data_IF_030794857509
#
_entry.id   IF_030794857509
#
_cell.length_a   1.000
_cell.length_b   1.000
_cell.length_c   1.000
_cell.angle_alpha   90.00
_cell.angle_beta   90.00
_cell.angle_gamma   90.00
#
_symmetry.space_group_name_H-M   'P 1'
#
loop_
_entity.id
_entity.type
_entity.pdbx_description
1 polymer ?
#
# COMPACT_ATOMS: atom_id res chain seq x y z
N UNK A 1 9.94 32.28 -12.06
CA UNK A 1 9.93 31.11 -11.04
C UNK A 1 10.44 29.75 -11.36
N UNK A 2 9.46 29.17 -12.13
CA UNK A 2 9.35 27.97 -12.58
C UNK A 2 10.90 27.69 -13.72
N UNK A 3 11.49 28.10 -14.43
CA UNK A 3 12.40 28.02 -15.10
C UNK A 3 13.37 27.61 -14.18
N UNK A 4 13.80 28.75 -13.36
CA UNK A 4 15.02 28.14 -12.36
C UNK A 4 15.11 27.27 -11.32
N UNK A 5 13.84 26.92 -11.32
CA UNK A 5 13.56 25.26 -9.90
C UNK A 5 13.78 24.42 -11.03
N UNK A 6 13.24 24.31 -12.54
CA UNK A 6 13.27 23.29 -13.15
C UNK A 6 15.07 23.30 -13.79
N UNK A 7 16.17 24.36 -13.60
CA UNK A 7 17.10 24.29 -14.25
C UNK A 7 17.83 23.59 -12.75
N UNK A 8 17.61 24.61 -11.45
CA UNK A 8 18.46 23.51 -10.05
C UNK A 8 17.90 22.24 -9.75
N UNK A 9 16.75 22.18 -10.14
CA UNK A 9 16.58 20.18 -10.00
C UNK A 9 17.25 19.80 -11.34
N UNK A 10 17.78 20.04 -12.10
CA UNK A 10 18.34 19.64 -13.31
C UNK A 10 20.15 19.51 -12.70
N UNK A 11 20.43 20.71 -12.14
CA UNK A 11 21.99 20.85 -11.38
C UNK A 11 21.88 20.13 -10.46
N UNK A 12 20.84 20.09 -9.70
CA UNK A 12 20.97 18.86 -8.30
C UNK A 12 20.65 17.85 -9.26
N UNK A 13 19.93 16.77 -9.81
CA UNK A 13 20.13 15.78 -10.21
C UNK A 13 21.57 15.46 -11.09
N UNK A 14 22.55 16.65 -11.92
CA UNK A 14 23.66 16.44 -12.43
C UNK A 14 24.79 16.16 -11.35
N UNK A 15 24.18 16.69 -10.06
CA UNK A 15 25.12 16.96 -8.95
C UNK A 15 25.30 15.70 -8.25
N UNK A 16 23.61 15.40 -8.02
CA UNK A 16 24.01 13.62 -7.40
C UNK A 16 23.81 12.82 -8.35
N UNK A 17 23.74 13.29 -9.74
CA UNK A 17 24.57 11.96 -10.22
C UNK A 17 25.79 11.80 -10.55
N UNK A 18 26.97 13.15 -10.70
CA UNK A 18 28.09 13.13 -10.35
C UNK A 18 29.32 12.77 -9.45
N UNK A 19 28.23 13.22 -8.49
CA UNK A 19 28.19 12.80 -6.87
C UNK A 19 28.59 11.20 -6.43
N UNK A 20 27.55 10.52 -7.44
CA UNK A 20 27.38 9.17 -7.29
C UNK A 20 28.44 8.31 -8.22
N UNK A 21 28.13 8.93 -9.19
CA UNK A 21 29.55 8.44 -10.38
C UNK A 21 30.88 8.02 -9.90
N UNK A 22 31.43 9.44 -9.33
CA UNK A 22 32.75 9.42 -8.37
C UNK A 22 32.32 8.41 -7.20
N UNK A 23 31.26 8.31 -6.29
CA UNK A 23 31.25 7.29 -5.37
C UNK A 23 31.10 5.83 -5.22
N UNK A 24 31.52 5.35 -6.76
CA UNK A 24 31.44 4.20 -7.22
C UNK A 24 32.73 3.76 -7.68
N UNK A 25 33.49 4.92 -8.20
CA UNK A 25 35.05 4.48 -8.99
C UNK A 25 34.93 3.92 -10.34
N UNK A 26 33.98 4.97 -11.00
CA UNK A 26 33.32 4.52 -12.62
C UNK A 26 34.84 4.98 -13.28
N UNK A 27 35.78 4.29 -14.08
CA UNK A 27 36.41 4.86 -14.52
C UNK A 27 35.89 5.66 -15.90
N UNK A 28 36.27 7.20 -15.74
CA UNK A 28 35.89 8.35 -16.15
C UNK A 28 36.96 8.49 -17.58
N UNK A 29 38.32 7.63 -17.44
CA UNK A 29 39.36 7.85 -18.58
C UNK A 29 39.06 8.10 -19.84
N UNK A 30 38.31 7.53 -20.52
CA UNK A 30 37.74 7.39 -21.92
C UNK A 30 37.01 8.83 -22.14
N UNK A 31 36.16 9.11 -21.09
CA UNK A 31 35.71 10.32 -20.99
C UNK A 31 36.26 11.63 -21.22
N UNK A 32 37.51 11.78 -20.24
CA UNK A 32 38.33 12.95 -20.38
C UNK A 32 38.99 12.79 -22.07
N UNK A 33 39.52 11.57 -22.38
CA UNK A 33 39.94 11.25 -23.54
C UNK A 33 39.12 11.95 -24.82
N UNK A 34 37.81 11.76 -24.63
CA UNK A 34 36.86 12.10 -25.70
C UNK A 34 37.13 10.77 -26.54
N UNK A 35 36.81 9.98 -25.84
CA UNK A 35 36.29 8.52 -26.49
C UNK A 35 34.61 8.42 -26.39
N UNK A 36 33.99 9.10 -26.56
CA UNK A 36 32.37 9.39 -26.28
C UNK A 36 31.62 8.05 -26.68
N UNK A 37 32.29 7.27 -26.94
CA UNK A 37 31.40 5.85 -27.05
C UNK A 37 31.87 4.88 -26.15
N UNK A 38 32.70 5.42 -25.66
CA UNK A 38 33.81 4.03 -24.66
C UNK A 38 33.44 4.90 -23.30
N UNK A 39 33.10 5.85 -22.64
CA UNK A 39 32.98 6.67 -22.13
C UNK A 39 31.39 6.60 -21.97
N UNK A 40 30.51 6.29 -22.76
CA UNK A 40 29.27 6.12 -22.72
C UNK A 40 28.58 4.65 -22.45
N UNK A 41 29.59 3.18 -22.75
CA UNK A 41 29.30 2.10 -21.96
C UNK A 41 29.96 2.09 -20.80
N UNK A 42 31.01 2.83 -20.65
CA UNK A 42 31.26 2.57 -18.98
C UNK A 42 30.20 3.24 -18.40
N UNK A 43 30.07 4.69 -18.63
CA UNK A 43 28.72 4.76 -17.55
C UNK A 43 27.48 4.03 -17.59
N UNK A 44 27.18 3.74 -18.68
CA UNK A 44 25.97 2.72 -18.93
C UNK A 44 25.87 1.69 -18.20
N UNK A 45 27.48 0.94 -18.24
CA UNK A 45 27.56 -0.37 -17.41
C UNK A 45 27.11 -0.15 -15.93
N UNK A 46 27.90 1.25 -15.44
CA UNK A 46 27.51 1.39 -13.96
C UNK A 46 26.24 1.91 -13.53
N UNK A 47 25.65 2.82 -14.17
CA UNK A 47 23.82 2.66 -14.46
C UNK A 47 23.01 1.83 -14.22
N UNK A 48 23.67 0.66 -15.02
CA UNK A 48 22.84 -0.47 -15.15
C UNK A 48 22.89 -1.81 -14.33
N UNK A 49 24.18 -1.79 -13.52
CA UNK A 49 24.73 -2.45 -12.48
C UNK A 49 23.91 -1.83 -11.22
N UNK A 50 23.93 -0.87 -10.74
CA UNK A 50 23.07 -0.02 -9.61
C UNK A 50 22.04 -0.46 -9.76
N UNK A 51 21.55 -0.39 -10.91
CA UNK A 51 19.88 -0.38 -10.86
C UNK A 51 19.73 -1.79 -10.96
N UNK A 52 20.18 -3.00 -11.52
CA UNK A 52 19.49 -4.07 -11.09
C UNK A 52 20.63 -5.03 -9.93
N UNK A 53 21.15 -4.52 -9.38
CA UNK A 53 21.60 -5.31 -8.10
C UNK A 53 20.62 -4.98 -6.94
N UNK A 54 20.67 -5.50 -5.80
CA UNK A 54 20.08 -5.90 -4.69
C UNK A 54 20.67 -4.92 -3.99
N UNK A 55 19.38 -4.56 -2.79
CA UNK A 55 19.63 -3.36 -2.55
C UNK A 55 20.19 -4.22 -1.27
N UNK A 56 21.04 -3.86 -0.01
CA UNK A 56 21.29 -4.16 1.57
C UNK A 56 20.27 -4.74 1.90
N UNK A 57 20.24 -5.80 2.74
CA UNK A 57 19.51 -6.84 3.85
C UNK A 57 18.96 -5.83 4.62
N UNK A 58 17.43 -5.94 4.56
CA UNK A 58 16.65 -5.23 5.29
C UNK A 58 15.88 -6.64 6.52
N UNK A 59 16.29 -6.20 7.68
CA UNK A 59 16.20 -7.00 8.84
C UNK A 59 14.89 -6.48 9.75
N UNK A 60 13.53 -7.39 9.51
CA UNK A 60 12.44 -6.94 10.15
C UNK A 60 11.95 -8.09 11.67
N UNK A 61 11.15 -8.10 12.00
CA UNK A 61 10.76 -9.38 12.94
C UNK A 61 9.10 -9.44 12.51
N UNK A 62 9.50 -10.49 11.93
CA UNK A 62 7.80 -11.21 11.60
C UNK A 62 7.86 -13.20 11.98
N UNK A 63 6.86 -13.79 12.12
CA UNK A 63 6.13 -14.60 12.00
C UNK A 63 7.00 -15.03 13.65
N UNK A 64 7.47 -14.34 14.68
CA UNK A 64 7.88 -14.23 15.78
C UNK A 64 10.22 -14.84 15.45
N UNK A 65 10.05 -14.23 14.54
CA UNK A 65 11.64 -14.49 14.44
C UNK A 65 12.16 -12.97 13.44
N UNK A 66 13.48 -13.08 13.43
CA UNK A 66 14.05 -12.17 12.40
C UNK A 66 14.07 -12.61 11.03
N UNK A 67 13.54 -12.01 10.47
CA UNK A 67 12.87 -12.52 8.71
C UNK A 67 13.95 -11.59 8.03
N UNK A 68 14.49 -11.47 6.74
CA UNK A 68 15.23 -10.70 6.08
C UNK A 68 14.41 -10.16 4.64
N UNK A 69 14.65 -9.63 4.02
CA UNK A 69 13.99 -8.81 2.78
C UNK A 69 15.31 -7.97 2.22
N UNK A 70 14.84 -7.80 0.52
CA UNK A 70 16.03 -6.93 -0.53
C UNK A 70 15.27 -7.11 -1.35
N UNK A 71 15.38 -5.69 -2.58
CA UNK A 71 14.87 -5.44 -3.53
C UNK A 71 15.70 -5.12 -4.66
N UNK A 72 15.20 -5.16 -5.61
CA UNK A 72 16.29 -4.55 -6.67
C UNK A 72 15.18 -3.85 -7.83
N UNK A 73 15.66 -2.92 -8.29
CA UNK A 73 14.76 -2.00 -9.25
C UNK A 73 15.66 -2.97 -10.60
N UNK A 74 14.70 -2.37 -11.45
CA UNK A 74 15.26 -2.77 -13.42
C UNK A 74 14.56 -2.29 -14.03
N UNK A 75 14.42 -2.45 -15.69
CA UNK A 75 14.64 -1.55 -16.60
C UNK A 75 13.57 -2.61 -17.68
N UNK A 76 12.60 -2.78 -17.28
CA UNK A 76 12.35 -4.35 -18.02
C UNK A 76 10.94 -3.88 -19.50
N UNK A 77 10.91 -4.19 -20.61
CA UNK A 77 10.09 -3.40 -21.37
C UNK A 77 9.09 -2.26 -21.65
N UNK A 78 10.54 -1.46 -21.28
CA UNK A 78 10.53 -0.03 -21.28
C UNK A 78 9.88 1.09 -20.19
N UNK A 79 9.67 -0.37 -18.85
CA UNK A 79 8.75 -0.06 -17.67
C UNK A 79 10.25 0.12 -16.38
N UNK A 80 10.00 0.83 -15.49
CA UNK A 80 10.49 0.86 -14.38
C UNK A 80 9.84 -0.72 -13.61
N UNK A 81 10.60 -1.59 -13.21
CA UNK A 81 10.12 -2.54 -12.28
C UNK A 81 10.63 -2.82 -11.12
N UNK A 82 10.19 -3.67 -10.14
CA UNK A 82 10.77 -4.10 -8.70
C UNK A 82 11.41 -5.72 -9.20
N UNK A 83 11.16 -6.06 -8.23
CA UNK A 83 12.01 -7.33 -7.54
C UNK A 83 12.35 -7.64 -6.25
N UNK A 84 11.62 -8.39 -5.77
CA UNK A 84 11.73 -8.22 -4.38
C UNK A 84 12.61 -9.94 -3.80
N UNK A 85 12.68 -9.98 -2.54
CA UNK A 85 13.54 -11.26 -1.79
C UNK A 85 12.45 -11.40 -0.27
N UNK A 86 11.99 -12.38 0.04
CA UNK A 86 12.08 -12.31 1.40
C UNK A 86 12.19 -14.30 2.00
N UNK A 87 12.86 -13.72 3.33
CA UNK A 87 13.16 -15.34 3.60
C UNK A 87 13.38 -14.72 5.63
N UNK A 88 13.19 -15.90 6.22
CA UNK A 88 13.60 -16.13 7.73
C UNK A 88 14.02 -17.28 8.28
N UNK A 89 15.49 -16.88 8.01
CA UNK A 89 16.64 -17.98 8.02
C UNK A 89 16.00 -19.41 9.29
N UNK A 90 15.94 -18.75 10.44
CA UNK A 90 15.06 -19.39 11.60
C UNK A 90 14.18 -20.29 11.45
N UNK A 91 13.24 -19.96 10.63
CA UNK A 91 12.19 -21.28 10.40
C UNK A 91 12.62 -21.76 9.12
N UNK A 92 13.34 -21.27 7.95
CA UNK A 92 13.90 -22.33 6.88
C UNK A 92 14.84 -21.53 6.17
N UNK A 93 15.91 -22.52 6.04
CA UNK A 93 17.43 -21.85 5.48
C UNK A 93 17.37 -22.01 3.92
N UNK A 94 16.22 -22.49 3.36
CA UNK A 94 16.17 -23.17 1.55
C UNK A 94 15.01 -22.74 1.14
N UNK A 95 14.00 -22.25 1.77
CA UNK A 95 12.68 -21.20 1.08
C UNK A 95 13.15 -19.93 1.61
N UNK A 96 13.16 -19.27 0.05
CA UNK A 96 12.94 -18.40 -0.06
C UNK A 96 11.44 -17.71 -0.81
N UNK A 97 11.08 -16.59 -0.77
CA UNK A 97 9.83 -16.06 -1.55
C UNK A 97 10.70 -14.91 -2.04
N UNK A 98 10.19 -14.93 -3.45
CA UNK A 98 10.18 -14.05 -4.60
C UNK A 98 9.37 -13.38 -5.38
N UNK A 99 9.39 -12.21 -5.75
CA UNK A 99 8.43 -11.51 -6.96
C UNK A 99 9.59 -10.94 -8.09
N UNK A 100 8.74 -10.89 -8.64
CA UNK A 100 9.40 -10.53 -10.29
C UNK A 100 8.21 -9.13 -11.05
N UNK A 101 9.00 -8.04 -11.51
CA UNK A 101 7.99 -6.83 -12.21
C UNK A 101 7.09 -6.55 -11.93
N UNK A 102 7.59 -6.07 -10.78
CA UNK A 102 5.87 -4.82 -9.77
C UNK A 102 6.68 -3.85 -10.24
N UNK A 103 5.63 -2.85 -10.06
CA UNK A 103 5.50 -1.40 -10.23
C UNK A 103 5.74 -0.98 -9.28
N UNK A 104 6.26 -1.05 -8.05
CA UNK A 104 6.79 -0.22 -6.99
C UNK A 104 7.28 -1.56 -5.87
N UNK A 105 8.28 -0.74 -5.25
CA UNK A 105 9.13 -1.45 -4.26
C UNK A 105 8.48 -2.20 -3.51
N UNK A 106 6.97 -1.91 -2.67
CA UNK A 106 6.52 -2.15 -1.42
C UNK A 106 5.73 -3.30 -2.07
N UNK A 107 5.44 -3.35 -3.49
CA UNK A 107 4.24 -4.09 -4.17
C UNK A 107 5.45 -5.35 -4.26
N UNK A 108 6.51 -5.21 -4.62
CA UNK A 108 7.61 -6.21 -4.62
C UNK A 108 7.60 -6.82 -3.49
N UNK A 109 8.18 -6.82 -2.67
CA UNK A 109 8.24 -6.78 -0.92
C UNK A 109 7.08 -8.02 -0.56
N UNK A 110 5.62 -7.27 -0.74
CA UNK A 110 4.87 -7.77 -0.28
C UNK A 110 4.24 -9.42 -0.99
N UNK A 111 4.49 -9.32 -2.45
CA UNK A 111 4.55 -9.74 -3.70
C UNK A 111 5.50 -11.42 -3.08
N UNK A 112 6.76 -10.91 -2.59
CA UNK A 112 7.94 -12.02 -2.00
C UNK A 112 7.29 -12.84 -1.06
N UNK A 113 6.96 -11.97 0.23
CA UNK A 113 6.24 -12.34 1.94
C UNK A 113 5.03 -13.39 1.17
N UNK A 114 4.31 -13.40 0.18
CA UNK A 114 2.70 -13.98 -0.29
C UNK A 114 3.68 -15.17 -0.64
N UNK A 115 4.82 -15.39 -1.13
CA UNK A 115 5.38 -16.29 -1.91
C UNK A 115 5.81 -17.06 -0.86
N UNK A 116 6.79 -16.40 -0.49
CA UNK A 116 7.52 -17.05 0.75
C UNK A 116 6.39 -17.73 1.75
N UNK A 117 5.04 -17.38 2.24
CA UNK A 117 4.14 -17.97 3.04
C UNK A 117 4.01 -18.84 1.89
N UNK A 118 3.23 -19.19 0.89
CA UNK A 118 2.88 -20.02 0.14
C UNK A 118 3.60 -21.22 0.18
N UNK A 119 5.31 -21.07 -0.13
CA UNK A 119 6.25 -22.32 -0.09
C UNK A 119 6.26 -22.50 1.01
N UNK A 120 6.39 -21.92 2.17
CA UNK A 120 6.67 -22.43 3.31
C UNK A 120 5.46 -23.05 3.77
N UNK A 121 4.07 -22.78 3.55
CA UNK A 121 2.78 -23.73 3.81
C UNK A 121 2.99 -25.17 2.83
N UNK A 122 3.42 -25.04 2.12
CA UNK A 122 3.24 -25.94 0.94
C UNK A 122 4.40 -27.21 1.33
N UNK A 123 5.47 -26.89 2.13
CA UNK A 123 6.54 -27.66 2.82
C UNK A 123 5.73 -28.03 4.19
N UNK A 124 5.11 -27.63 4.78
CA UNK A 124 4.50 -27.81 5.96
C UNK A 124 5.42 -27.02 7.19
N UNK A 125 6.36 -26.45 6.81
CA UNK A 125 7.44 -25.81 7.98
C UNK A 125 6.55 -24.37 8.26
N UNK A 126 5.68 -23.54 7.61
CA UNK A 126 4.85 -22.87 8.59
C UNK A 126 3.62 -23.93 7.98
N UNK A 127 2.83 -24.05 8.93
CA UNK A 127 1.20 -24.41 8.63
C UNK A 127 0.54 -23.42 7.59
N UNK A 128 -0.03 -24.14 6.58
CA UNK A 128 -0.89 -23.14 6.20
C UNK A 128 -1.90 -22.15 7.27
N UNK A 129 -2.01 -20.80 7.08
CA UNK A 129 -2.88 -20.75 8.56
C UNK A 129 -4.40 -21.95 9.08
N UNK A 130 -3.50 -22.68 9.65
CA UNK A 130 -4.55 -23.46 10.39
C UNK A 130 -5.44 -22.87 11.15
N UNK A 131 -6.95 -23.12 10.61
CA UNK A 131 -8.33 -22.71 10.57
C UNK A 131 -8.53 -22.57 12.53
N UNK A 132 -7.35 -22.49 13.24
CA UNK A 132 -7.40 -22.75 14.75
C UNK A 132 -6.18 -22.18 15.54
N UNK A 133 -6.37 -21.18 16.13
CA UNK A 133 -6.77 -20.33 17.23
C UNK A 133 -6.85 -19.35 17.05
N UNK A 134 -7.59 -18.09 16.73
CA UNK A 134 -7.83 -17.25 16.31
C UNK A 134 -9.57 -16.79 15.45
N UNK A 135 -10.28 -15.99 15.97
CA UNK A 135 -11.62 -16.54 15.49
C UNK A 135 -11.53 -16.05 13.82
N UNK A 136 -11.33 -16.79 13.12
CA UNK A 136 -11.56 -16.14 11.57
C UNK A 136 -11.07 -14.83 10.91
N UNK A 137 -10.45 -14.89 9.92
CA UNK A 137 -9.52 -13.49 9.61
C UNK A 137 -10.72 -12.25 9.54
N UNK A 138 -11.95 -12.58 9.25
CA UNK A 138 -12.96 -11.52 9.58
C UNK A 138 -12.81 -11.18 10.77
N UNK A 139 -11.82 -10.22 11.07
CA UNK A 139 -11.95 -8.74 12.16
C UNK A 139 -12.80 -7.84 12.01
N UNK A 140 -13.25 -7.27 13.09
CA UNK A 140 -13.65 -5.81 13.39
C UNK A 140 -13.16 -4.88 12.52
N UNK A 141 -13.89 -4.26 11.56
CA UNK A 141 -13.40 -2.92 11.14
C UNK A 141 -13.94 -1.83 11.77
N UNK A 142 -13.70 -1.45 12.32
CA UNK A 142 -13.31 -0.30 13.26
C UNK A 142 -13.54 1.34 12.72
N UNK A 143 -14.77 2.53 12.88
CA UNK A 143 -14.75 3.36 13.33
C UNK A 143 -14.58 4.04 13.73
N UNK A 144 -14.12 4.81 13.91
CA UNK A 144 -13.93 6.56 14.28
C UNK A 144 -14.12 7.65 13.97
N UNK A 145 -14.71 9.08 14.46
CA UNK A 145 -15.01 9.76 14.22
C UNK A 145 -14.01 11.29 14.69
N UNK A 146 -13.62 12.24 13.76
CA UNK A 146 -12.84 13.71 14.32
C UNK A 146 -13.39 14.58 14.07
N UNK A 147 -14.03 15.50 15.00
CA UNK A 147 -14.63 17.24 14.59
C UNK A 147 -15.89 16.90 13.81
N UNK A 148 -16.86 15.65 13.49
CA UNK A 148 -17.94 15.52 12.50
C UNK A 148 -17.91 14.88 11.07
N UNK A 149 -16.96 14.98 10.56
CA UNK A 149 -16.62 14.95 9.38
C UNK A 149 -15.36 13.77 9.03
N UNK A 150 -14.01 13.75 9.83
CA UNK A 150 -12.76 13.24 9.28
C UNK A 150 -13.36 11.92 9.81
N UNK A 151 -13.27 10.96 9.15
CA UNK A 151 -13.52 9.38 9.79
C UNK A 151 -12.44 8.41 9.31
N UNK A 152 -11.70 7.68 10.35
CA UNK A 152 -11.10 6.56 10.19
C UNK A 152 -11.25 5.08 10.57
N UNK A 153 -11.07 4.33 9.52
CA UNK A 153 -11.06 2.95 9.35
C UNK A 153 -10.14 2.25 9.61
N UNK A 154 -10.05 1.14 10.68
CA UNK A 154 -8.87 0.07 10.71
C UNK A 154 -9.39 -1.24 11.05
N UNK A 155 -8.25 -2.08 10.89
CA UNK A 155 -8.80 -3.54 11.49
C UNK A 155 -8.16 -3.61 12.83
N UNK A 156 -7.12 -2.93 13.43
CA UNK A 156 -5.54 -2.67 14.29
C UNK A 156 -6.48 -1.29 15.18
N UNK A 157 -7.30 -1.87 16.33
CA UNK A 157 -7.55 -1.16 17.18
C UNK A 157 -6.57 -0.15 17.60
N UNK A 158 -4.78 -0.55 17.82
CA UNK A 158 -3.78 0.29 18.42
C UNK A 158 -3.36 1.25 17.21
N UNK A 159 -3.96 1.33 16.31
CA UNK A 159 -3.87 2.62 15.63
C UNK A 159 -4.61 3.77 16.23
N UNK A 160 -5.44 3.78 17.22
CA UNK A 160 -6.18 5.11 17.42
C UNK A 160 -6.31 4.65 19.34
N UNK A 161 -6.27 3.37 19.58
CA UNK A 161 -5.89 2.82 21.10
C UNK A 161 -7.23 3.23 22.09
N UNK A 162 -8.28 2.75 21.13
CA UNK A 162 -9.32 2.47 21.76
C UNK A 162 -11.05 2.04 21.21
N UNK A 163 -11.70 0.80 21.99
CA UNK A 163 -12.80 0.70 21.15
C UNK A 163 -13.71 0.41 21.86
N UNK A 164 -14.01 1.18 22.88
CA UNK A 164 -15.07 1.40 24.06
C UNK A 164 -15.99 3.00 23.19
N UNK A 165 -17.09 2.44 23.17
CA UNK A 165 -18.30 3.55 22.18
C UNK A 165 -18.05 5.14 23.05
N UNK A 166 -17.58 6.45 22.27
CA UNK A 166 -17.68 7.62 22.62
C UNK A 166 -16.36 7.82 23.43
N UNK A 167 -15.64 6.83 23.67
CA UNK A 167 -14.14 7.23 24.28
C UNK A 167 -13.19 7.58 22.87
N UNK A 168 -12.66 8.49 23.40
CA UNK A 168 -11.31 9.41 22.74
C UNK A 168 -9.86 8.74 22.60
N UNK A 169 -9.18 8.54 21.27
CA UNK A 169 -8.30 8.06 21.59
C UNK A 169 -7.38 8.95 21.31
N UNK A 170 -6.11 8.39 19.91
CA UNK A 170 -5.27 9.10 19.62
C UNK A 170 -5.54 10.15 18.26
N UNK A 171 -4.97 11.11 18.54
CA UNK A 171 -5.65 12.13 17.36
C UNK A 171 -7.13 12.74 17.47
N UNK A 172 -7.31 12.77 18.81
CA UNK A 172 -8.62 13.06 19.23
C UNK A 172 -10.00 12.26 18.23
N UNK A 173 -9.74 10.89 18.00
CA UNK A 173 -10.48 10.37 17.41
C UNK A 173 -11.19 9.27 18.30
N UNK A 174 -12.94 9.67 18.06
CA UNK A 174 -14.07 9.17 19.19
C UNK A 174 -14.53 7.70 18.69
N UNK A 175 -14.23 6.56 19.08
CA UNK A 175 -14.66 5.15 18.61
C UNK A 175 -16.40 5.24 18.28
N UNK A 176 -16.73 4.88 17.40
CA UNK A 176 -17.74 4.74 17.19
C UNK A 176 -18.97 3.64 17.31
N UNK A 177 -17.46 2.64 16.95
CA UNK A 177 -18.31 1.14 16.66
C UNK A 177 -17.51 0.23 15.64
N UNK A 178 -18.27 -0.77 15.54
CA UNK A 178 -17.55 -1.41 14.04
C UNK A 178 -18.71 -1.31 12.91
N UNK A 179 -18.00 -1.39 11.23
CA UNK A 179 -19.37 -0.87 10.72
C UNK A 179 -19.24 -2.51 10.43
N UNK A 180 -18.99 -3.68 10.56
CA UNK A 180 -18.97 -5.08 10.22
C UNK A 180 -17.42 -5.76 10.15
N UNK A 181 -17.60 -7.33 9.77
CA UNK A 181 -16.20 -7.86 10.05
C UNK A 181 -15.59 -7.92 8.16
N UNK A 182 -14.12 -7.50 8.51
CA UNK A 182 -13.36 -7.45 6.59
C UNK A 182 -12.20 -8.57 7.48
N UNK A 183 -11.62 -9.24 6.20
CA UNK A 183 -10.40 -9.68 6.29
C UNK A 183 -9.16 -8.95 6.28
N UNK A 184 -8.32 -9.51 7.42
CA UNK A 184 -6.99 -8.97 7.80
C UNK A 184 -5.67 -9.17 7.21
N UNK A 185 -6.41 -10.60 6.47
CA UNK A 185 -5.54 -11.08 4.85
C UNK A 185 -6.15 -11.37 3.46
N UNK A 186 -5.79 -11.60 2.37
CA UNK A 186 -6.40 -12.32 1.65
C UNK A 186 -7.13 -13.11 2.24
N UNK A 187 -9.34 -13.37 1.64
CA UNK A 187 -9.32 -14.21 2.26
C UNK A 187 -9.50 -15.54 1.80
N UNK A 188 -10.38 -16.47 2.29
CA UNK A 188 -9.90 -17.98 1.52
C UNK A 188 -10.30 -18.24 0.29
N UNK A 189 -10.87 -17.50 -0.40
CA UNK A 189 -10.90 -17.43 -1.66
C UNK A 189 -10.54 -15.81 -2.14
N UNK A 190 -9.39 -15.81 -2.66
CA UNK A 190 -8.65 -14.84 -3.24
C UNK A 190 -9.31 -14.06 -4.55
N UNK A 191 -10.00 -14.67 -4.98
CA UNK A 191 -11.11 -13.79 -6.02
C UNK A 191 -11.98 -13.74 -5.98
N UNK A 192 -12.97 -13.60 -4.67
CA UNK A 192 -14.15 -13.25 -4.29
C UNK A 192 -13.64 -11.70 -3.01
N UNK A 193 -12.48 -11.65 -2.89
CA UNK A 193 -12.21 -10.65 -1.78
C UNK A 193 -11.28 -9.10 -2.75
N UNK A 194 -11.39 -8.74 -2.20
CA UNK A 194 -10.57 -7.12 -2.66
C UNK A 194 -9.84 -5.75 -1.67
N UNK A 195 -8.70 -6.07 -2.02
CA UNK A 195 -7.75 -5.24 -0.83
C UNK A 195 -8.58 -3.81 -1.12
N UNK A 196 -8.76 -3.48 0.03
CA UNK A 196 -9.31 -1.93 0.82
C UNK A 196 -8.11 -0.90 1.15
N UNK A 197 -7.42 0.08 0.40
CA UNK A 197 -6.57 0.68 0.27
C UNK A 197 -7.00 1.74 0.90
N UNK A 198 -5.87 1.97 1.48
CA UNK A 198 -6.25 3.43 2.80
C UNK A 198 -5.44 4.43 2.19
N UNK A 199 -5.71 6.11 1.73
CA UNK A 199 -5.26 6.77 1.83
C UNK A 199 -5.38 8.18 2.60
N UNK A 200 -4.62 8.97 2.88
CA UNK A 200 -4.67 10.31 3.16
C UNK A 200 -4.26 11.41 2.68
N UNK A 201 -5.31 12.50 2.11
CA UNK A 201 -5.06 13.54 1.66
C UNK A 201 -4.27 14.55 2.59
N UNK A 202 -2.91 14.94 2.36
CA UNK A 202 -1.97 15.64 3.20
C UNK A 202 -2.32 16.99 3.23
N UNK A 203 -3.34 17.27 2.42
CA UNK A 203 -3.68 18.88 2.44
C UNK A 203 -4.99 19.29 3.80
N UNK A 204 -6.16 18.41 3.45
CA UNK A 204 -7.43 18.48 3.84
C UNK A 204 -6.89 17.53 5.57
N UNK A 205 -6.08 16.68 5.51
CA UNK A 205 -6.18 15.73 6.44
C UNK A 205 -7.32 14.49 6.41
N UNK A 206 -8.11 14.48 5.21
CA UNK A 206 -8.93 13.54 5.34
C UNK A 206 -8.36 12.05 4.74
N UNK A 207 -8.92 11.01 5.46
CA UNK A 207 -8.84 9.79 4.72
C UNK A 207 -9.85 9.44 3.81
N UNK A 208 -9.11 8.43 2.55
CA UNK A 208 -9.90 8.13 1.85
C UNK A 208 -9.69 6.71 1.16
N UNK A 209 -10.61 5.46 1.06
CA UNK A 209 -10.61 4.20 1.28
C UNK A 209 -11.49 3.89 -0.14
N UNK A 210 -10.74 2.98 -0.69
CA UNK A 210 -10.92 2.55 -2.09
C UNK A 210 -10.56 0.59 -2.31
N UNK A 211 -11.42 0.37 -3.03
CA UNK A 211 -10.64 -1.09 -3.37
C UNK A 211 -10.59 -0.98 -5.57
N UNK A 212 -10.65 0.57 -5.58
CA UNK A 212 -10.33 0.42 -7.20
C UNK A 212 -9.17 1.75 -7.12
N UNK A 213 -8.02 1.05 -7.90
CA UNK A 213 -6.98 1.64 -8.07
C UNK A 213 -7.25 3.15 -9.21
N UNK A 214 -8.03 2.75 -9.98
CA UNK A 214 -8.42 3.68 -11.62
C UNK A 214 -8.90 4.85 -10.60
N UNK A 215 -9.93 4.98 -9.49
CA UNK A 215 -9.76 6.13 -8.56
C UNK A 215 -8.72 7.12 -7.48
N UNK A 216 -7.53 6.64 -7.64
CA UNK A 216 -6.43 7.26 -7.47
C UNK A 216 -5.57 8.08 -8.82
N UNK A 217 -6.11 7.51 -10.33
CA UNK A 217 -5.32 8.35 -11.09
C UNK A 217 -3.88 8.01 -11.21
N UNK A 218 -3.73 6.61 -11.07
CA UNK A 218 -2.38 5.91 -11.06
C UNK A 218 -2.69 4.44 -11.52
N UNK A 219 -1.71 3.99 -12.51
CA UNK A 219 -2.10 2.27 -12.63
C UNK A 219 -0.94 1.43 -11.91
N UNK A 220 -0.68 2.43 -10.58
CA UNK A 220 0.81 1.06 -9.61
C UNK A 220 -0.04 1.56 -8.47
N UNK A 221 -0.65 0.36 -8.19
CA UNK A 221 -1.22 -0.08 -7.02
C UNK A 221 -0.32 0.31 -5.92
N UNK A 222 -1.65 0.85 -4.60
CA UNK A 222 0.16 1.69 -3.58
C UNK A 222 0.31 2.79 -3.99
N UNK A 223 0.08 3.76 -5.22
CA UNK A 223 1.38 4.84 -5.49
C UNK A 223 0.39 5.68 -4.55
N UNK A 224 1.11 7.14 -4.20
CA UNK A 224 1.20 8.21 -3.93
C UNK A 224 0.89 9.49 -4.99
N UNK A 225 0.07 10.00 -5.11
CA UNK A 225 -0.21 11.47 -6.10
C UNK A 225 -0.86 12.11 -5.24
N UNK A 226 -0.25 13.42 -5.74
CA UNK A 226 -0.09 14.67 -5.54
C UNK A 226 0.10 14.73 -3.98
N UNK A 227 -1.72 15.21 -3.66
CA UNK A 227 -1.71 15.18 -1.94
C UNK A 227 -1.84 13.94 -1.44
N UNK A 228 -2.46 12.92 -2.03
CA UNK A 228 -3.06 11.82 -1.77
C UNK A 228 -1.54 10.62 -1.33
N UNK A 229 -1.89 9.99 -0.01
CA UNK A 229 -0.20 9.49 0.54
C UNK A 229 -0.61 8.48 0.87
N UNK A 230 -0.76 6.85 0.22
CA UNK A 230 -1.12 5.79 0.32
C UNK A 230 -0.16 4.98 2.20
N UNK A 231 -0.99 5.26 2.24
CA UNK A 231 -0.70 4.35 3.82
C UNK A 231 -1.27 2.49 3.97
N UNK A 232 -1.29 1.83 3.32
CA UNK A 232 -1.52 0.76 3.34
C UNK A 232 -2.47 -0.21 2.85
N UNK A 233 -2.39 -1.13 3.31
CA UNK A 233 -4.49 -1.59 2.59
C UNK A 233 -4.86 -2.07 4.72
N UNK A 234 -6.22 -1.42 4.40
CA UNK A 234 -7.09 -1.13 5.49
C UNK A 234 -7.54 -2.50 5.86
N UNK A 235 -7.53 -3.75 5.07
CA UNK A 235 -8.08 -5.01 5.26
C UNK A 235 -8.96 -5.75 3.51
N UNK A 236 -9.34 -6.35 3.54
CA UNK A 236 -9.66 -6.83 2.66
C UNK A 236 -11.16 -7.23 2.79
N UNK A 237 -12.30 -7.03 1.74
CA UNK A 237 -13.43 -6.81 1.53
C UNK A 237 -14.08 -7.75 0.67
N UNK A 238 -15.10 -8.06 0.65
CA UNK A 238 -16.05 -8.87 -0.65
C UNK A 238 -16.49 -8.27 -1.90
N UNK A 239 -15.79 -8.86 -2.99
CA UNK A 239 -15.76 -8.19 -4.44
C UNK A 239 -17.10 -7.94 -4.72
N UNK A 240 -18.18 -9.43 -4.47
CA UNK A 240 -19.30 -9.37 -4.62
C UNK A 240 -20.44 -9.81 -3.15
N UNK A 241 -21.59 -9.58 -3.26
CA UNK A 241 -22.81 -10.14 -2.41
C UNK A 241 -22.12 -11.49 -2.25
N UNK A 242 -22.19 -11.86 -0.72
CA UNK A 242 -22.06 -13.55 -0.04
C UNK A 242 -23.13 -13.83 0.95
N UNK A 243 -23.62 -14.53 0.76
CA UNK A 243 -24.54 -14.87 2.21
C UNK A 243 -23.46 -14.23 3.43
N UNK A 244 -24.41 -13.29 4.33
CA UNK A 244 -24.47 -13.28 5.29
C UNK A 244 -23.74 -11.63 5.24
N UNK A 245 -23.79 -11.06 4.31
CA UNK A 245 -22.95 -9.59 3.44
C UNK A 245 -24.04 -8.78 3.25
N UNK A 246 -23.41 -7.22 3.83
CA UNK A 246 -24.17 -6.08 3.66
C UNK A 246 -23.57 -5.26 2.35
N UNK A 247 -23.83 -4.59 1.48
CA UNK A 247 -22.80 -3.17 1.14
C UNK A 247 -21.97 -2.54 1.77
N UNK A 248 -20.86 -2.33 1.27
CA UNK A 248 -20.17 -1.19 2.32
C UNK A 248 -20.73 0.46 0.79
N UNK A 249 -21.21 1.13 1.70
CA UNK A 249 -21.59 2.47 1.15
C UNK A 249 -20.74 3.24 0.79
N UNK A 250 -20.59 3.75 0.30
CA UNK A 250 -19.47 5.27 0.16
C UNK A 250 -19.97 6.98 -0.48
N UNK A 251 -19.54 7.51 0.39
CA UNK A 251 -20.33 9.04 0.64
C UNK A 251 -19.53 9.63 0.37
N UNK A 252 -19.60 11.33 -0.57
CA UNK A 252 -18.51 12.35 -0.37
C UNK A 252 -19.30 13.48 0.04
N UNK A 253 -18.87 14.36 0.77
CA UNK A 253 -19.23 15.89 1.28
C UNK A 253 -17.81 16.45 1.31
N UNK A 254 -18.37 17.50 0.08
CA UNK A 254 -17.28 18.45 -0.81
C UNK A 254 -17.02 19.65 0.10
N UNK A 255 -17.12 20.17 1.17
CA UNK A 255 -17.12 21.06 1.52
C UNK A 255 -15.66 21.21 2.38
N UNK A 256 -15.67 19.78 3.00
CA UNK A 256 -14.68 19.27 3.96
C UNK A 256 -13.67 17.86 3.22
N UNK A 257 -13.95 17.79 1.91
CA UNK A 257 -13.20 16.80 1.43
C UNK A 257 -13.04 14.97 2.14
N UNK A 258 -15.02 14.78 2.87
CA UNK A 258 -14.72 14.48 3.63
C UNK A 258 -15.45 13.09 3.13
N UNK A 259 -14.68 11.63 3.43
CA UNK A 259 -15.58 10.49 2.91
C UNK A 259 -16.12 9.94 3.98
N UNK A 260 -17.41 9.19 3.61
CA UNK A 260 -17.96 8.34 4.40
C UNK A 260 -18.61 6.83 4.25
N UNK A 261 -17.93 6.30 5.15
CA UNK A 261 -18.21 4.22 4.66
C UNK A 261 -19.01 3.76 5.57
N UNK A 262 -20.48 3.15 5.06
CA UNK A 262 -21.26 3.00 5.77
C UNK A 262 -22.00 1.30 5.53
N UNK A 263 -22.39 0.17 6.18
CA UNK A 263 -23.42 -0.48 5.70
C UNK A 263 -24.76 -0.13 6.18
N UNK A 264 -24.80 0.18 6.82
CA UNK A 264 -26.48 1.32 7.14
C UNK A 264 -26.76 2.54 6.04
N UNK A 265 -27.49 2.32 5.08
CA UNK A 265 -27.70 3.22 4.51
C UNK A 265 -28.63 4.62 4.84
N UNK A 266 -29.28 3.81 6.24
CA UNK A 266 -30.60 5.13 7.11
C UNK A 266 -29.19 5.87 7.74
N UNK A 267 -28.17 5.49 7.60
CA UNK A 267 -27.30 7.18 8.24
C UNK A 267 -26.85 8.26 7.64
N UNK A 268 -27.01 7.73 6.49
CA UNK A 268 -27.07 9.46 5.19
C UNK A 268 -28.48 9.44 5.05
N UNK A 269 -29.45 8.51 4.39
CA UNK A 269 -30.36 7.95 3.91
C UNK A 269 -30.84 8.18 2.56
N UNK A 270 -29.58 7.95 1.73
CA UNK A 270 -29.90 7.82 0.03
C UNK A 270 -29.09 6.78 -0.49
N UNK A 271 -29.48 5.83 -1.22
CA UNK A 271 -28.25 4.92 -2.00
C UNK A 271 -28.34 5.01 -3.83
N UNK A 272 -29.07 6.53 -3.82
CA UNK A 272 -29.12 7.15 -5.41
C UNK A 272 -27.94 7.88 -6.23
N UNK A 273 -27.26 7.05 -6.86
CA UNK A 273 -25.90 8.22 -7.05
C UNK A 273 -26.23 9.48 -7.68
N UNK A 274 -25.19 10.30 -7.14
CA UNK A 274 -25.29 11.68 -7.11
C UNK A 274 -26.37 12.55 -6.37
N UNK A 275 -27.07 11.71 -5.61
CA UNK A 275 -28.19 12.42 -4.68
C UNK A 275 -27.17 12.35 -2.95
N UNK A 276 -27.59 14.09 -3.04
CA UNK A 276 -27.60 14.66 -1.32
C UNK A 276 -28.01 13.95 -0.22
N UNK A 277 -27.71 12.82 0.66
CA UNK A 277 -28.43 12.99 1.78
C UNK A 277 -28.15 13.83 3.15
N UNK A 278 -28.50 13.55 4.00
CA UNK A 278 -28.34 13.67 5.89
C UNK A 278 -26.75 14.08 6.05
N UNK A 279 -26.83 15.72 6.21
CA UNK A 279 -25.13 16.23 6.59
C UNK A 279 -24.30 16.57 5.07
N UNK A 280 -24.75 16.77 3.88
CA UNK A 280 -24.71 17.12 3.09
C UNK A 280 -23.46 16.02 2.13
N UNK A 281 -24.01 15.02 2.42
CA UNK A 281 -23.26 13.63 1.70
C UNK A 281 -23.79 13.28 0.90
N UNK A 282 -22.53 12.97 -0.37
CA UNK A 282 -23.57 12.93 -1.66
C UNK A 282 -23.23 11.33 -1.95
N UNK A 283 -23.91 10.33 -2.78
CA UNK A 283 -23.91 8.81 -2.39
C UNK A 283 -23.24 8.41 -3.99
N UNK A 284 -21.99 8.16 -3.47
CA UNK A 284 -20.98 7.67 -4.39
C UNK A 284 -21.18 6.15 -5.59
N UNK A 285 -21.46 5.15 -4.30
CA UNK A 285 -21.54 3.92 -4.60
C UNK A 285 -21.27 2.69 -3.56
N UNK A 286 -21.47 1.27 -4.01
CA UNK A 286 -20.71 0.68 -3.12
C UNK A 286 -19.83 0.16 -3.34
N UNK A 287 -18.48 0.27 -2.77
CA UNK A 287 -17.25 -0.69 -3.04
C UNK A 287 -16.63 -1.54 -2.86
N UNK A 288 -17.73 -2.56 -2.25
CA UNK A 288 -17.45 -3.26 -2.07
C UNK A 288 -18.81 -3.93 -1.03
N UNK A 289 -18.36 -5.53 -0.43
CA UNK A 289 -19.92 -6.11 1.00
C UNK A 289 -18.68 -6.36 1.89
N UNK A 290 -18.98 -6.06 3.39
CA UNK A 290 -18.66 -6.63 4.82
C UNK A 290 -19.76 -7.57 5.18
N UNK A 291 -18.97 -8.36 6.00
CA UNK A 291 -20.37 -9.40 6.98
C UNK A 291 -21.04 -8.68 8.58
#
# INVERSE_FOLDING_TARGET
MKVCHFLFSILLLNAYFYGWIHAQNVDLTSCISQQWIACGISVGTAIYKKYNSWSDIDEKQAFGTTCKSQFKSGFYDWEWVWSGKFWCPSLSATVMGESTKWKSRNGAIEHAIQDYVTKMTSVGLLKPPQLIDAPRGLVPFYRYSQNGYSHFYTIDPNEIGTVTPGSTGRGNYVFEGSVGRIYDSPGPDPSLTLALYRYINIRSGQHFYTTNWQEIGTNTVGASIGDLKHEGIAGYIYSTMQPDTRPLYRYYERSHDAHFYTPDANEIGTTTPGTAGRYGYVFEGIIGYVA
#
